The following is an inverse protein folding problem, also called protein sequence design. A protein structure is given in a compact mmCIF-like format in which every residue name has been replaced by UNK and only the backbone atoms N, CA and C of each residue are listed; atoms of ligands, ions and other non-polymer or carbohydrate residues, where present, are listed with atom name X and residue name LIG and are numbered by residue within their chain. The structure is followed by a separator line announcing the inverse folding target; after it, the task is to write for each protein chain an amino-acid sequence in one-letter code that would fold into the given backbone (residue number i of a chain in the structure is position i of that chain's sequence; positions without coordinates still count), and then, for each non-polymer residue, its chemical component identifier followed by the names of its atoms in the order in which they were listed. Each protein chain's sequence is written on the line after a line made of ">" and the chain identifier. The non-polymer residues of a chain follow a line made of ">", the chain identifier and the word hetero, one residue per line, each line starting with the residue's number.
data_IF_309200950370
#
_entry.id   IF_309200950370
#
_cell.length_a   1.000
_cell.length_b   1.000
_cell.length_c   1.000
_cell.angle_alpha   90.00
_cell.angle_beta   90.00
_cell.angle_gamma   90.00
#
_symmetry.space_group_name_H-M   'P 1'
#
loop_
_entity.id
_entity.type
_entity.pdbx_description
1 polymer ?
#
# COMPACT_ATOMS: atom_id res chain seq x y z
N UNK A 1 5.13 -22.65 -8.22
CA UNK A 1 4.52 -21.27 -7.45
C UNK A 1 3.36 -21.04 -8.24
N UNK A 2 2.42 -20.76 -7.48
CA UNK A 2 1.54 -20.72 -7.40
C UNK A 2 1.29 -19.44 -9.02
N UNK A 3 0.54 -19.83 -9.95
CA UNK A 3 -0.09 -18.76 -10.82
C UNK A 3 -0.68 -17.36 -10.56
N UNK A 4 -0.83 -16.40 -10.02
CA UNK A 4 -2.02 -15.40 -9.40
C UNK A 4 -2.53 -14.41 -11.31
N UNK A 5 -3.58 -14.88 -11.03
CA UNK A 5 -4.63 -14.44 -12.03
C UNK A 5 -5.62 -13.33 -11.45
N UNK A 6 -5.85 -12.34 -11.71
CA UNK A 6 -6.90 -11.54 -11.45
C UNK A 6 -8.10 -11.53 -12.79
N UNK A 7 -9.14 -11.56 -12.59
CA UNK A 7 -10.11 -11.47 -13.27
C UNK A 7 -11.35 -10.55 -13.01
N UNK A 8 -11.52 -9.81 -14.20
CA UNK A 8 -12.60 -8.61 -14.32
C UNK A 8 -13.91 -9.09 -15.08
N UNK A 9 -15.15 -9.23 -14.02
CA UNK A 9 -16.04 -9.29 -14.80
C UNK A 9 -17.26 -8.24 -14.73
N UNK A 10 -17.85 -7.81 -15.88
CA UNK A 10 -18.99 -6.43 -15.66
C UNK A 10 -20.13 -7.03 -16.65
N UNK A 11 -21.20 -7.52 -15.82
CA UNK A 11 -22.03 -8.08 -16.36
C UNK A 11 -22.90 -7.31 -17.06
N UNK A 12 -23.19 -5.88 -16.66
CA UNK A 12 -24.12 -5.37 -17.95
C UNK A 12 -23.35 -4.94 -19.03
N UNK A 13 -22.34 -5.40 -19.02
CA UNK A 13 -21.42 -5.34 -20.79
C UNK A 13 -20.89 -6.47 -21.27
N UNK A 14 -21.30 -7.54 -20.56
CA UNK A 14 -21.05 -9.20 -21.00
C UNK A 14 -19.08 -9.14 -20.97
N UNK A 15 -18.68 -8.09 -20.44
CA UNK A 15 -17.53 -8.47 -20.61
C UNK A 15 -16.69 -9.39 -19.00
N UNK A 16 -15.75 -9.75 -19.67
CA UNK A 16 -14.58 -10.79 -18.75
C UNK A 16 -13.36 -10.95 -19.43
N UNK A 17 -12.44 -10.54 -18.40
CA UNK A 17 -11.09 -9.87 -18.62
C UNK A 17 -10.29 -10.66 -17.74
N UNK A 18 -8.95 -11.39 -18.39
CA UNK A 18 -8.04 -12.25 -17.44
C UNK A 18 -6.88 -11.46 -17.59
N UNK A 19 -6.22 -11.59 -16.62
CA UNK A 19 -4.54 -10.81 -16.32
C UNK A 19 -3.62 -11.38 -15.67
N UNK A 20 -3.00 -11.93 -16.45
CA UNK A 20 -1.83 -13.06 -15.58
C UNK A 20 -1.09 -11.82 -14.30
N UNK A 21 -1.11 -12.13 -13.45
CA UNK A 21 0.16 -11.13 -12.35
C UNK A 21 1.49 -11.89 -11.63
N UNK A 22 1.48 -13.46 -12.39
CA UNK A 22 2.47 -13.70 -11.85
C UNK A 22 4.04 -13.28 -11.85
N UNK A 23 4.03 -12.29 -12.94
CA UNK A 23 5.51 -11.03 -12.99
C UNK A 23 5.23 -10.09 -12.24
N UNK A 24 4.10 -9.67 -11.20
CA UNK A 24 4.02 -8.26 -10.58
C UNK A 24 4.87 -9.04 -9.18
N UNK A 25 5.76 -8.37 -8.97
CA UNK A 25 6.65 -8.51 -7.99
C UNK A 25 6.01 -7.26 -6.29
N UNK A 26 4.64 -7.76 -6.01
CA UNK A 26 4.07 -6.64 -4.92
C UNK A 26 4.20 -7.60 -3.87
N UNK A 27 4.55 -7.12 -2.63
CA UNK A 27 4.05 -7.65 -1.29
C UNK A 27 2.81 -7.74 -0.57
N UNK A 28 1.80 -6.96 -1.17
CA UNK A 28 0.31 -6.97 -0.29
C UNK A 28 -0.57 -7.26 -0.93
N UNK A 29 -1.32 -7.84 -0.93
CA UNK A 29 -2.69 -8.31 -1.32
C UNK A 29 -3.47 -7.45 -2.22
N UNK A 30 -3.84 -6.43 -1.86
CA UNK A 30 -4.50 -5.07 -2.42
C UNK A 30 -3.84 -4.35 -3.22
N UNK A 31 -2.60 -4.16 -3.27
CA UNK A 31 -1.81 -3.98 -4.54
C UNK A 31 -1.32 -4.58 -5.87
N UNK A 32 -1.90 -6.42 -6.14
CA UNK A 32 -2.67 -6.95 -6.82
C UNK A 32 -3.98 -6.36 -7.24
N UNK A 33 -5.21 -5.88 -6.71
CA UNK A 33 -6.45 -5.28 -6.67
C UNK A 33 -5.92 -4.23 -7.59
N UNK A 34 -5.06 -2.81 -6.85
CA UNK A 34 -5.13 -1.60 -7.81
C UNK A 34 -4.01 -2.39 -9.28
N UNK A 35 -3.38 -3.06 -9.50
CA UNK A 35 -2.90 -3.57 -10.65
C UNK A 35 -3.64 -4.30 -11.56
N UNK A 36 -4.14 -4.83 -11.03
CA UNK A 36 -5.95 -5.29 -11.61
C UNK A 36 -7.15 -4.37 -12.24
N UNK A 37 -7.17 -3.74 -11.52
CA UNK A 37 -8.06 -2.46 -11.44
C UNK A 37 -7.77 -1.59 -13.15
N UNK A 38 -6.53 -1.09 -12.89
CA UNK A 38 -5.59 0.00 -13.68
C UNK A 38 -5.33 -0.79 -14.88
N UNK A 39 -5.29 -1.68 -15.28
CA UNK A 39 -4.55 -2.56 -16.07
C UNK A 39 -6.06 -3.16 -16.90
N UNK A 40 -7.13 -3.19 -15.95
CA UNK A 40 -8.22 -3.93 -16.78
C UNK A 40 -9.02 -2.89 -17.43
N UNK A 41 -8.71 -1.46 -16.80
CA UNK A 41 -9.40 -0.10 -17.13
C UNK A 41 -9.24 -0.22 -18.21
N UNK A 42 -7.77 0.18 -18.18
CA UNK A 42 -6.61 0.43 -19.27
C UNK A 42 -7.13 0.34 -21.01
N UNK A 43 -6.95 -1.53 -20.77
CA UNK A 43 -7.02 -2.14 -21.54
C UNK A 43 -8.59 -2.33 -22.51
N UNK A 44 -10.00 -1.44 -21.53
CA UNK A 44 -10.98 -1.07 -22.41
C UNK A 44 -11.43 0.15 -21.94
N UNK A 45 -10.94 1.25 -21.94
CA UNK A 45 -10.69 2.46 -22.34
C UNK A 45 -10.23 2.52 -23.86
N UNK A 46 -9.68 1.16 -24.39
CA UNK A 46 -9.42 1.83 -25.90
C UNK A 46 -8.29 2.84 -26.25
N UNK A 47 -7.76 3.38 -25.21
CA UNK A 47 -7.04 5.05 -24.99
C UNK A 47 -5.37 4.56 -25.37
N UNK A 48 -5.37 3.74 -26.28
CA UNK A 48 -4.19 3.73 -27.57
C UNK A 48 -2.56 3.55 -26.44
N UNK A 49 -3.11 2.39 -24.81
CA UNK A 49 -2.31 1.92 -24.59
C UNK A 49 -2.04 0.58 -24.93
N UNK A 50 -0.90 -0.45 -25.61
CA UNK A 50 -0.44 -1.14 -25.72
C UNK A 50 -0.32 -2.32 -24.88
N UNK A 51 -0.68 -3.90 -25.13
CA UNK A 51 -0.43 -4.81 -23.92
C UNK A 51 0.87 -4.99 -23.42
N UNK A 52 1.92 -4.93 -24.38
CA UNK A 52 3.29 -5.11 -24.29
C UNK A 52 3.61 -4.05 -23.41
N UNK A 53 3.45 -2.54 -23.45
CA UNK A 53 3.53 -1.65 -22.57
C UNK A 53 3.36 -2.16 -21.26
N UNK A 54 2.04 -2.32 -21.00
CA UNK A 54 1.41 -2.92 -19.67
C UNK A 54 2.14 -3.61 -18.80
N UNK A 55 2.60 -4.74 -19.79
CA UNK A 55 3.15 -5.79 -19.39
C UNK A 55 4.71 -5.51 -18.90
N UNK A 56 5.44 -4.40 -19.61
CA UNK A 56 6.55 -4.13 -19.08
C UNK A 56 6.49 -2.89 -17.96
N UNK A 57 5.32 -2.23 -17.79
CA UNK A 57 5.43 -1.39 -16.91
C UNK A 57 4.84 -2.01 -15.59
N UNK A 58 3.96 -3.41 -15.24
CA UNK A 58 3.85 -3.68 -14.43
C UNK A 58 4.79 -4.63 -13.95
N UNK A 59 6.09 -5.16 -14.68
CA UNK A 59 7.35 -5.70 -14.24
C UNK A 59 8.05 -4.53 -13.28
N UNK A 60 7.77 -2.98 -13.42
CA UNK A 60 8.93 -1.92 -13.08
C UNK A 60 7.59 -1.40 -12.30
N UNK A 61 6.59 -2.02 -11.32
CA UNK A 61 6.23 -1.26 -10.25
C UNK A 61 6.74 -1.37 -9.00
N UNK A 62 7.15 -0.55 -8.32
CA UNK A 62 7.64 -1.02 -7.00
C UNK A 62 6.57 -0.46 -6.20
N UNK A 63 6.80 -0.73 -5.06
CA UNK A 63 6.06 -0.65 -3.66
C UNK A 63 6.26 1.18 -3.19
N UNK A 64 5.14 1.97 -3.21
CA UNK A 64 5.69 3.76 -3.09
C UNK A 64 6.32 3.99 -1.85
N UNK A 65 7.25 4.64 -2.40
CA UNK A 65 8.22 5.23 -1.27
C UNK A 65 7.62 5.79 -0.08
N UNK A 66 8.08 5.34 1.07
CA UNK A 66 7.43 6.42 2.11
C UNK A 66 6.77 4.75 2.79
N UNK A 67 5.93 3.45 2.33
CA UNK A 67 4.74 3.17 2.84
C UNK A 67 5.66 1.86 3.65
N UNK A 68 5.67 1.74 4.90
CA UNK A 68 6.19 0.79 5.76
C UNK A 68 7.91 0.42 4.70
N UNK A 69 8.47 1.51 4.16
CA UNK A 69 9.54 0.94 3.61
C UNK A 69 11.04 1.02 4.67
N UNK A 70 11.61 -0.13 4.72
CA UNK A 70 13.05 -0.60 5.21
C UNK A 70 13.88 0.73 4.68
N UNK A 71 14.53 1.96 5.22
CA UNK A 71 15.43 2.87 5.00
C UNK A 71 17.02 2.43 5.32
N UNK A 72 16.96 1.90 6.50
CA UNK A 72 18.26 1.70 7.46
C UNK A 72 17.96 0.81 7.99
N UNK A 73 19.37 -0.62 7.93
CA UNK A 73 19.63 -1.33 9.03
C UNK A 73 20.87 -1.11 10.00
N UNK A 74 20.98 -0.52 11.20
CA UNK A 74 22.33 -0.59 11.72
C UNK A 74 23.22 -1.59 12.38
N UNK A 75 24.06 -1.66 12.89
CA UNK A 75 24.72 -2.86 13.09
C UNK A 75 24.64 -2.93 14.41
N UNK A 76 23.83 -2.34 15.27
CA UNK A 76 23.14 -2.87 16.47
C UNK A 76 22.04 -3.67 16.25
N UNK A 77 21.67 -3.76 15.13
CA UNK A 77 20.56 -4.71 15.04
C UNK A 77 18.75 -4.04 14.65
N UNK A 78 18.68 -2.23 14.78
CA UNK A 78 17.60 -1.79 14.84
C UNK A 78 17.52 -1.85 12.88
N UNK A 79 16.25 -1.96 12.90
CA UNK A 79 15.67 -1.45 11.46
C UNK A 79 14.66 -0.43 11.41
N UNK A 80 15.27 0.68 10.46
CA UNK A 80 14.56 1.78 10.09
C UNK A 80 13.47 2.05 9.18
N UNK A 81 12.38 2.31 9.71
CA UNK A 81 11.38 2.22 8.79
C UNK A 81 10.52 3.50 9.00
N UNK A 82 10.64 4.03 7.53
CA UNK A 82 9.48 5.12 6.67
C UNK A 82 8.70 4.67 6.44
N UNK A 83 7.46 5.28 7.27
CA UNK A 83 6.08 4.97 7.03
C UNK A 83 4.96 6.60 7.17
N UNK A 84 5.98 7.67 6.47
CA UNK A 84 5.35 8.99 6.40
C UNK A 84 4.26 8.96 5.87
N UNK A 85 4.11 8.31 4.81
CA UNK A 85 2.28 8.37 4.19
C UNK A 85 2.05 8.32 4.87
N UNK A 86 1.70 7.45 6.27
CA UNK A 86 0.56 7.47 7.00
C UNK A 86 0.12 8.67 7.84
N UNK A 87 -0.70 9.47 7.09
CA UNK A 87 -1.23 9.96 7.10
C UNK A 87 -2.26 10.67 8.18
N UNK A 88 -3.33 9.38 8.51
CA UNK A 88 -4.42 8.76 9.02
C UNK A 88 -4.35 8.23 9.92
N UNK A 89 -5.11 7.71 11.08
CA UNK A 89 -5.27 6.68 11.87
C UNK A 89 -5.12 5.30 11.17
N UNK A 90 -5.77 4.82 10.33
CA UNK A 90 -6.26 3.92 9.66
C UNK A 90 -4.93 3.27 9.37
N UNK A 91 -4.14 4.30 8.19
CA UNK A 91 -2.97 3.66 7.77
C UNK A 91 -1.59 3.39 8.89
N UNK A 92 -1.77 4.36 9.62
CA UNK A 92 -0.81 4.01 10.46
C UNK A 92 -1.11 2.77 11.26
N UNK A 93 -2.43 2.55 11.45
CA UNK A 93 -2.83 1.46 12.41
C UNK A 93 -2.29 -0.07 11.49
N UNK A 94 -2.97 0.42 10.26
CA UNK A 94 -2.42 -1.17 9.10
C UNK A 94 -0.77 -0.97 9.08
N UNK A 95 -0.21 -0.12 9.19
CA UNK A 95 1.60 -0.11 9.49
C UNK A 95 1.71 -1.11 10.37
N UNK A 96 1.50 -0.60 11.56
CA UNK A 96 2.06 -1.14 13.00
C UNK A 96 0.95 -2.83 13.23
N UNK A 97 0.36 -3.40 12.78
CA UNK A 97 -0.79 -4.31 12.59
C UNK A 97 0.47 -5.17 11.40
N UNK A 98 1.02 -4.86 10.55
CA UNK A 98 2.63 -5.24 9.72
C UNK A 98 3.57 -5.56 10.83
N UNK A 99 3.77 -4.84 12.33
CA UNK A 99 4.89 -4.95 12.40
C UNK A 99 4.14 -5.89 14.25
N UNK A 100 3.43 -6.50 14.33
CA UNK A 100 2.76 -6.96 15.29
C UNK A 100 3.87 -7.85 16.38
N UNK A 101 4.98 -8.62 15.87
CA UNK A 101 6.00 -9.58 16.29
C UNK A 101 7.30 -8.65 16.26
N UNK A 102 7.46 -7.36 16.85
CA UNK A 102 8.57 -6.51 16.46
C UNK A 102 8.34 -5.58 17.67
N UNK A 103 9.36 -5.86 18.80
CA UNK A 103 9.97 -4.53 19.62
C UNK A 103 9.65 -3.20 18.41
N UNK A 104 8.52 -2.49 18.69
CA UNK A 104 8.85 -0.89 18.08
C UNK A 104 8.90 0.06 18.73
N UNK A 105 9.57 1.37 18.62
CA UNK A 105 9.55 2.73 18.83
C UNK A 105 8.75 3.18 17.48
N UNK A 106 8.22 3.67 17.73
CA UNK A 106 6.73 4.68 17.60
C UNK A 106 7.25 6.16 17.11
N UNK A 107 7.15 7.40 16.00
CA UNK A 107 7.22 8.23 16.11
C UNK A 107 6.34 8.97 15.65
N UNK A 108 5.13 9.28 16.27
CA UNK A 108 4.00 9.54 16.32
C UNK A 108 3.79 11.16 16.33
N UNK A 109 3.01 12.07 15.01
CA UNK A 109 3.15 14.06 15.41
C UNK A 109 2.49 13.77 14.11
N UNK A 110 2.40 15.91 14.00
CA UNK A 110 1.63 16.02 12.68
C UNK A 110 0.47 16.69 12.96
N UNK A 111 -0.16 17.35 11.81
CA UNK A 111 -1.58 17.83 11.80
C UNK A 111 -2.55 16.81 11.14
N UNK A 112 -3.78 16.70 12.20
CA UNK A 112 -4.90 15.56 12.14
C UNK A 112 -5.71 16.85 10.83
N UNK A 113 -6.41 15.52 10.52
CA UNK A 113 -7.43 16.25 9.01
C UNK A 113 -8.36 16.01 9.77
N UNK A 114 -8.67 16.16 11.04
CA UNK A 114 -10.33 16.12 11.54
C UNK A 114 -10.61 17.43 11.47
N UNK A 115 -11.85 17.51 11.49
CA UNK A 115 -13.04 18.88 11.44
C UNK A 115 -12.84 18.93 12.49
N UNK A 116 -12.04 20.25 13.14
CA UNK A 116 -12.42 21.08 14.33
C UNK A 116 -13.07 20.36 15.39
N UNK A 117 -12.30 19.29 16.02
CA UNK A 117 -12.79 19.01 17.23
C UNK A 117 -11.94 19.48 18.62
N UNK A 118 -12.80 20.26 19.27
CA UNK A 118 -12.10 21.27 20.36
C UNK A 118 -11.87 20.16 21.26
N UNK A 119 -11.74 18.80 20.88
CA UNK A 119 -11.33 17.99 22.09
C UNK A 119 -9.94 17.55 21.50
N UNK A 120 -8.96 17.56 22.28
CA UNK A 120 -7.50 17.33 22.22
C UNK A 120 -7.28 15.57 21.95
N UNK A 121 -7.06 15.60 20.73
CA UNK A 121 -6.64 13.71 19.74
C UNK A 121 -5.93 13.28 21.08
N UNK A 122 -5.57 13.30 22.36
CA UNK A 122 -5.29 12.84 23.08
C UNK A 122 -3.45 12.66 23.50
N UNK A 123 -3.16 13.43 22.31
CA UNK A 123 -1.44 13.82 22.31
C UNK A 123 -0.88 14.75 23.04
N UNK A 124 -1.71 15.43 24.29
CA UNK A 124 -1.13 16.34 24.92
C UNK A 124 -0.57 15.71 25.90
N UNK A 125 -1.14 14.44 26.54
CA UNK A 125 -0.13 13.91 27.98
C UNK A 125 1.01 12.93 27.31
N UNK A 126 2.14 13.14 27.20
CA UNK A 126 3.32 12.19 27.69
C UNK A 126 2.59 11.72 29.07
N UNK A 127 2.24 10.02 28.92
CA UNK A 127 2.14 9.23 29.81
C UNK A 127 3.40 9.12 30.38
N UNK A 128 4.07 9.08 31.32
CA UNK A 128 5.46 8.14 31.99
C UNK A 128 5.48 6.50 31.30
N UNK A 129 6.81 6.44 31.15
CA UNK A 129 7.02 4.97 31.16
C UNK A 129 6.48 3.92 32.09
N UNK A 130 5.52 2.82 31.94
CA UNK A 130 5.25 2.23 33.07
C UNK A 130 6.94 1.32 33.50
#
# INVERSE_FOLDING_TARGET
>A
MEEKVASLRVPAIGVVSELKLGALNVMRMHDYYNAAVVTLSVLRLDIGIDTEVISSAIEKLRVPLHRMQIVHKDSYGVTWVDDSKATNVEATYTGLRGLKEQKSAILLGGLANAPNSQESDGFEQLVEPL
#
